data_IF_336269012160
#
_entry.id   IF_336269012160
#
_cell.length_a   1.000
_cell.length_b   1.000
_cell.length_c   1.000
_cell.angle_alpha   90.00
_cell.angle_beta   90.00
_cell.angle_gamma   90.00
#
_symmetry.space_group_name_H-M   'P 1'
#
loop_
_entity.id
_entity.type
_entity.pdbx_description
1 polymer ?
#
# COMPACT_ATOMS: atom_id res chain seq x y z
N UNK A 1 -10.63 -5.04 -4.12
CA UNK A 1 -9.61 -5.30 -3.15
C UNK A 1 -9.58 -6.04 -1.40
N UNK A 2 -9.58 -7.28 -1.32
CA UNK A 2 -10.12 -7.59 0.53
C UNK A 2 -9.45 -7.03 1.34
N UNK A 3 -9.49 -5.81 2.22
CA UNK A 3 -9.33 -5.56 3.30
C UNK A 3 -9.38 -6.68 4.51
N UNK A 4 -8.41 -6.59 5.01
CA UNK A 4 -8.26 -8.14 5.97
C UNK A 4 -7.31 -7.96 6.85
N UNK A 5 -7.35 -8.50 8.14
CA UNK A 5 -6.30 -8.24 9.19
C UNK A 5 -5.22 -9.77 9.50
N UNK A 6 -6.09 -10.59 8.76
CA UNK A 6 -4.58 -12.53 8.45
C UNK A 6 -3.38 -11.75 8.25
N UNK A 7 -2.82 -10.72 7.94
CA UNK A 7 -1.45 -10.48 7.59
C UNK A 7 -0.83 -9.89 8.71
N UNK A 8 -1.69 -9.57 10.05
CA UNK A 8 -1.15 -9.14 11.48
C UNK A 8 -0.64 -9.91 12.04
N UNK A 9 -0.97 -11.52 11.98
CA UNK A 9 -0.13 -12.49 12.55
C UNK A 9 1.50 -12.42 12.30
N UNK A 10 1.61 -12.58 11.03
CA UNK A 10 2.76 -12.55 10.19
C UNK A 10 3.94 -11.53 10.23
N UNK A 11 3.01 -10.37 10.26
CA UNK A 11 3.74 -9.30 10.50
C UNK A 11 4.55 -9.49 11.87
N UNK A 12 3.75 -9.30 12.97
CA UNK A 12 4.28 -9.47 14.36
C UNK A 12 5.18 -10.35 14.62
N UNK A 13 5.44 -11.40 14.12
CA UNK A 13 6.83 -12.55 13.90
C UNK A 13 7.86 -11.79 13.46
N UNK A 14 7.39 -10.96 11.99
CA UNK A 14 8.52 -10.41 11.66
C UNK A 14 9.27 -8.72 12.54
N UNK A 15 8.47 -8.08 12.91
CA UNK A 15 8.65 -7.31 13.57
C UNK A 15 9.57 -7.74 15.47
N UNK A 16 8.94 -8.88 15.52
CA UNK A 16 9.85 -9.13 16.60
C UNK A 16 11.03 -9.76 16.37
N UNK A 17 11.25 -10.54 15.47
CA UNK A 17 12.60 -10.85 14.66
C UNK A 17 13.64 -10.14 14.46
N UNK A 18 13.03 -8.65 13.59
CA UNK A 18 14.28 -7.69 13.48
C UNK A 18 14.58 -7.07 15.04
N UNK A 19 13.72 -6.58 15.61
CA UNK A 19 13.54 -5.91 17.38
C UNK A 19 14.41 -6.72 18.04
N UNK A 20 14.25 -8.12 18.04
CA UNK A 20 15.02 -8.72 18.99
C UNK A 20 16.78 -8.90 18.86
N UNK A 21 17.21 -8.45 17.62
CA UNK A 21 18.81 -7.60 17.63
C UNK A 21 19.14 -6.90 17.77
N UNK A 22 17.99 -6.24 18.61
CA UNK A 22 18.14 -4.69 18.61
C UNK A 22 17.85 -3.79 17.80
N UNK A 23 17.65 -4.24 16.33
CA UNK A 23 16.97 -2.90 15.29
C UNK A 23 15.98 -2.58 15.41
N UNK A 24 15.45 -1.11 14.93
CA UNK A 24 14.15 -0.79 14.75
C UNK A 24 13.38 -1.75 13.58
N UNK A 25 12.18 -1.85 13.55
CA UNK A 25 11.24 -2.48 12.70
C UNK A 25 10.52 -1.11 12.27
N UNK A 26 10.77 -0.79 10.77
CA UNK A 26 10.07 0.26 9.96
C UNK A 26 9.19 -0.72 8.87
N UNK A 27 7.89 -0.23 8.42
CA UNK A 27 7.95 -1.04 7.22
C UNK A 27 6.93 0.13 6.55
N UNK A 28 7.20 -0.10 5.07
CA UNK A 28 6.49 0.81 4.49
C UNK A 28 5.26 0.46 3.59
N UNK A 29 4.28 1.85 3.75
CA UNK A 29 2.84 1.69 3.16
C UNK A 29 3.04 1.68 2.15
N UNK A 30 2.61 1.68 1.09
CA UNK A 30 2.62 1.38 -0.18
C UNK A 30 1.17 1.56 -0.99
N UNK A 31 0.77 2.03 -2.20
CA UNK A 31 -0.31 1.77 -3.44
C UNK A 31 -0.01 2.36 -4.99
N UNK A 32 0.08 1.34 -5.34
CA UNK A 32 0.39 0.76 -6.89
C UNK A 32 0.21 2.17 -7.68
N UNK A 33 -0.73 2.74 -7.36
CA UNK A 33 -1.20 3.75 -8.42
C UNK A 33 -2.03 3.60 -9.70
N UNK A 34 -1.34 4.23 -10.91
CA UNK A 34 -1.26 3.81 -12.37
C UNK A 34 -0.02 2.90 -12.48
N UNK A 35 0.81 1.99 -11.47
CA UNK A 35 1.85 1.03 -11.66
C UNK A 35 1.34 -0.23 -11.56
N UNK A 36 0.01 -0.36 -11.17
CA UNK A 36 -0.64 -1.49 -10.95
C UNK A 36 -0.98 -2.24 -12.08
N UNK A 37 -1.07 -3.72 -12.27
CA UNK A 37 -1.53 -4.20 -13.47
C UNK A 37 -3.01 -5.08 -13.65
N UNK A 38 -4.16 -5.17 -13.81
CA UNK A 38 -5.43 -5.72 -13.65
C UNK A 38 -5.16 -6.90 -12.98
N UNK A 39 -4.09 -8.14 -13.71
CA UNK A 39 -3.91 -9.33 -13.18
C UNK A 39 -3.30 -9.43 -11.90
N UNK A 40 -2.50 -8.78 -11.47
CA UNK A 40 -1.96 -8.13 -9.78
C UNK A 40 -3.33 -7.79 -8.86
N UNK A 41 -3.89 -7.10 -9.49
CA UNK A 41 -5.21 -6.23 -8.77
C UNK A 41 -6.52 -7.16 -8.92
N UNK A 42 -6.50 -8.62 -9.13
CA UNK A 42 -7.90 -9.28 -9.02
C UNK A 42 -8.68 -8.66 -10.47
N UNK A 43 -7.90 -8.08 -11.56
CA UNK A 43 -8.85 -7.60 -12.50
C UNK A 43 -9.15 -6.41 -12.25
N UNK A 44 -8.78 -5.64 -11.69
CA UNK A 44 -9.18 -4.25 -11.13
C UNK A 44 -8.47 -3.29 -12.24
N UNK A 45 -9.08 -2.36 -12.61
CA UNK A 45 -8.17 -1.19 -13.46
C UNK A 45 -7.95 -0.16 -12.64
N UNK A 46 -6.33 -0.14 -12.58
CA UNK A 46 -5.81 0.86 -11.73
C UNK A 46 -6.27 1.91 -11.30
N UNK A 47 -5.75 3.09 -10.47
CA UNK A 47 -6.58 4.04 -9.86
C UNK A 47 -5.00 5.03 -10.01
N UNK A 48 -5.34 6.22 -10.55
CA UNK A 48 -4.15 7.22 -10.20
C UNK A 48 -5.34 8.58 -10.06
N UNK A 49 -4.32 9.57 -10.24
CA UNK A 49 -4.37 11.24 -10.25
C UNK A 49 -5.15 11.58 -11.61
N UNK A 50 -4.69 11.31 -12.65
CA UNK A 50 -5.61 11.15 -13.80
C UNK A 50 -5.32 9.72 -14.83
N UNK A 51 -6.33 9.83 -15.35
CA UNK A 51 -6.33 8.97 -16.73
C UNK A 51 -5.04 8.58 -17.63
N UNK A 52 -3.90 9.05 -17.21
CA UNK A 52 -2.60 8.72 -17.64
C UNK A 52 -1.87 7.37 -17.23
N UNK A 53 -1.49 7.11 -18.66
CA UNK A 53 -0.71 5.33 -18.76
C UNK A 53 0.69 5.70 -17.72
N UNK A 54 1.27 4.70 -16.97
CA UNK A 54 2.00 4.67 -16.53
C UNK A 54 3.43 4.77 -18.21
N UNK A 55 4.17 5.18 -17.84
CA UNK A 55 5.52 5.45 -18.76
C UNK A 55 5.84 3.75 -18.67
N UNK A 56 5.30 2.77 -19.11
CA UNK A 56 5.62 0.98 -19.49
C UNK A 56 5.20 0.88 -20.85
N UNK A 57 5.78 0.08 -21.64
CA UNK A 57 5.14 -0.55 -22.66
C UNK A 57 3.98 -1.07 -22.31
N UNK A 58 2.74 -1.46 -22.76
CA UNK A 58 1.77 -2.07 -22.52
C UNK A 58 0.84 -1.14 -21.22
N UNK A 59 1.28 -0.45 -20.20
CA UNK A 59 0.58 0.01 -18.96
C UNK A 59 -0.78 0.42 -19.49
N UNK A 60 -1.59 -0.14 -18.06
CA UNK A 60 -3.01 0.33 -18.50
C UNK A 60 -3.20 2.04 -18.07
N UNK A 61 -4.36 2.11 -19.17
CA UNK A 61 -5.09 3.70 -18.78
C UNK A 61 -5.83 3.32 -16.85
N UNK A 62 -4.97 4.01 -16.30
CA UNK A 62 -5.84 3.94 -14.85
C UNK A 62 -7.13 4.60 -15.30
N UNK A 63 -7.72 4.42 -14.18
CA UNK A 63 -9.07 5.52 -13.88
C UNK A 63 -8.62 6.91 -13.00
N UNK A 64 -9.07 7.88 -13.07
CA UNK A 64 -8.75 9.05 -12.48
C UNK A 64 -9.70 8.84 -11.53
N UNK A 65 -9.00 9.03 -10.59
CA UNK A 65 -9.47 9.31 -8.34
C UNK A 65 -10.77 10.30 -9.01
N UNK A 66 -12.00 9.77 -7.89
CA UNK A 66 -12.91 10.85 -7.74
C UNK A 66 -12.44 11.48 -6.34
N UNK A 67 -12.96 12.27 -5.69
CA UNK A 67 -12.83 13.28 -4.53
C UNK A 67 -13.52 12.00 -3.61
N UNK A 68 -14.36 10.99 -3.12
CA UNK A 68 -14.78 10.40 -2.67
C UNK A 68 -13.68 8.87 -2.44
N UNK A 69 -13.08 8.85 -3.30
CA UNK A 69 -11.92 7.64 -3.34
C UNK A 69 -10.96 8.37 -2.86
N UNK A 70 -10.73 9.53 -3.14
CA UNK A 70 -9.16 10.15 -2.40
C UNK A 70 -9.53 10.04 -1.08
N UNK A 71 -10.59 10.04 -0.37
CA UNK A 71 -10.88 10.68 0.97
C UNK A 71 -10.34 8.90 1.56
N UNK A 72 -11.38 7.84 0.85
CA UNK A 72 -11.77 6.31 1.16
C UNK A 72 -9.59 6.28 1.03
N UNK A 73 -9.24 6.63 0.34
CA UNK A 73 -8.01 6.44 -0.45
C UNK A 73 -6.86 6.61 1.56
N UNK A 74 -7.56 7.57 1.66
CA UNK A 74 -6.94 8.73 3.01
C UNK A 74 -6.94 7.26 4.34
N UNK A 75 -8.19 6.87 4.17
CA UNK A 75 -8.93 6.49 5.45
C UNK A 75 -8.12 4.91 5.38
N UNK A 76 -7.75 3.88 3.89
CA UNK A 76 -7.02 2.93 3.40
C UNK A 76 -5.52 3.15 4.39
N UNK A 77 -4.80 4.19 4.45
CA UNK A 77 -3.83 4.17 4.12
C UNK A 77 -3.92 4.45 6.07
N UNK A 78 -4.57 5.68 6.59
CA UNK A 78 -4.59 5.01 8.15
C UNK A 78 -5.06 3.91 8.49
N UNK A 79 -5.72 2.77 7.98
CA UNK A 79 -5.85 1.48 8.68
C UNK A 79 -4.97 0.83 7.89
N UNK A 80 -4.23 0.82 7.58
CA UNK A 80 -2.76 0.06 7.38
C UNK A 80 -1.33 0.76 8.33
N UNK A 81 -1.47 1.68 8.62
CA UNK A 81 -0.95 2.09 9.69
C UNK A 81 -1.50 1.74 10.75
N UNK A 82 -2.49 1.65 11.28
CA UNK A 82 -3.24 1.20 12.46
C UNK A 82 -2.86 -0.47 12.68
N UNK A 83 -2.87 -1.05 11.86
CA UNK A 83 -2.11 -2.28 11.49
C UNK A 83 -1.43 -2.85 11.61
N UNK A 84 0.18 -1.70 11.25
CA UNK A 84 1.49 -1.36 11.56
C UNK A 84 1.86 -1.69 12.91
N UNK A 85 0.87 -0.57 13.65
CA UNK A 85 1.10 -0.64 14.93
C UNK A 85 1.01 -1.77 15.47
N UNK A 86 0.05 -2.04 15.33
CA UNK A 86 -0.72 -3.51 16.04
C UNK A 86 -0.04 -4.49 15.64
N UNK A 87 0.81 -4.45 14.90
CA UNK A 87 1.57 -5.93 13.87
C UNK A 87 3.19 -5.32 15.46
N UNK A 88 3.44 -4.23 15.69
CA UNK A 88 4.59 -4.00 16.61
C UNK A 88 5.80 -3.64 15.95
N UNK A 89 5.61 -3.07 14.74
CA UNK A 89 6.63 -1.77 14.27
C UNK A 89 6.94 -0.90 14.72
N UNK A 90 7.82 -0.10 15.34
CA UNK A 90 8.54 0.97 15.82
C UNK A 90 8.32 2.33 14.62
N UNK A 91 7.85 1.80 13.41
CA UNK A 91 7.27 3.37 12.89
C UNK A 91 6.64 2.75 10.98
N UNK A 92 6.29 3.74 10.62
CA UNK A 92 5.82 3.82 9.07
C UNK A 92 6.49 4.39 8.12
N UNK A 93 6.43 4.10 7.17
CA UNK A 93 7.33 4.86 5.94
C UNK A 93 6.26 5.17 4.90
N UNK A 94 5.79 6.00 4.47
CA UNK A 94 4.90 6.15 3.19
C UNK A 94 5.97 6.56 2.42
N UNK A 95 5.30 5.10 1.34
CA UNK A 95 6.02 5.67 -0.35
C UNK A 95 5.71 6.37 -1.06
N UNK A 96 6.41 7.48 -0.85
CA UNK A 96 5.56 8.78 -2.03
C UNK A 96 6.84 8.77 -3.07
N UNK A 97 7.78 7.99 -3.10
CA UNK A 97 8.97 7.99 -4.43
C UNK A 97 8.50 7.12 -5.69
N UNK A 98 9.38 6.74 -6.48
CA UNK A 98 9.52 5.54 -7.37
C UNK A 98 8.57 5.82 -8.41
N UNK A 99 7.75 7.10 -8.36
CA UNK A 99 6.63 6.97 -9.38
C UNK A 99 5.28 6.30 -8.73
N UNK A 100 4.84 5.98 -7.69
CA UNK A 100 3.85 5.54 -7.04
C UNK A 100 3.24 6.75 -6.27
#
# INVERSE_FOLDING_TARGET
MKINDDKIEGLSRLATAIKDKGSKALIQIYHAGRMAWPEMNGGATPISASAVAALRPGAPVPNEMTHQEILDMISNFKEAIRRAIKAGFDGVELHGANTY
#
